data_IF_515266988956
#
_entry.id   IF_515266988956
#
_cell.length_a   1.000
_cell.length_b   1.000
_cell.length_c   1.000
_cell.angle_alpha   90.00
_cell.angle_beta   90.00
_cell.angle_gamma   90.00
#
_symmetry.space_group_name_H-M   'P 1'
#
loop_
_entity.id
_entity.type
_entity.pdbx_description
1 polymer ?
#
# COMPACT_ATOMS: atom_id res chain seq x y z
N UNK A 1 2.50 10.81 15.93
CA UNK A 1 3.97 10.18 15.45
C UNK A 1 4.02 10.87 14.23
N UNK A 2 4.81 11.58 13.68
CA UNK A 2 4.87 12.39 12.59
C UNK A 2 5.76 11.41 11.52
N UNK A 3 4.86 11.20 9.96
CA UNK A 3 5.70 10.73 8.71
C UNK A 3 5.93 11.69 8.20
N UNK A 4 7.05 11.38 7.63
CA UNK A 4 7.99 12.22 6.40
C UNK A 4 8.09 11.46 5.33
N UNK A 5 8.31 12.05 4.11
CA UNK A 5 9.05 11.73 2.71
C UNK A 5 10.20 11.87 2.71
N UNK A 6 11.65 10.86 2.31
CA UNK A 6 12.61 11.14 2.35
C UNK A 6 12.54 11.16 0.83
N UNK A 7 13.36 11.28 -0.41
CA UNK A 7 13.52 11.26 -1.76
C UNK A 7 15.37 11.11 -1.93
N UNK A 8 15.59 9.53 -1.50
CA UNK A 8 17.23 9.47 -1.87
C UNK A 8 17.43 9.75 -3.76
N UNK A 9 18.34 10.69 -3.93
CA UNK A 9 18.96 10.90 -4.97
C UNK A 9 19.69 9.72 -6.47
N UNK A 10 20.22 9.16 -5.43
CA UNK A 10 21.80 8.08 -5.99
C UNK A 10 21.51 6.65 -5.80
N UNK A 11 20.72 5.76 -6.94
CA UNK A 11 21.45 4.68 -6.96
C UNK A 11 22.11 3.85 -7.45
N UNK A 12 23.09 3.28 -7.53
CA UNK A 12 24.46 2.20 -8.04
C UNK A 12 25.49 3.27 -8.55
N UNK A 13 26.25 2.60 -7.66
CA UNK A 13 28.20 3.11 -7.64
C UNK A 13 28.50 1.80 -8.36
N UNK A 14 29.14 2.24 -9.50
CA UNK A 14 29.74 1.80 -10.77
C UNK A 14 31.12 1.03 -10.14
N UNK A 15 30.94 -0.23 -10.44
CA UNK A 15 31.26 -1.85 -10.66
C UNK A 15 31.54 -2.90 -9.39
N UNK A 16 30.23 -2.98 -9.53
CA UNK A 16 29.78 -4.36 -8.46
C UNK A 16 29.19 -5.26 -9.25
N UNK A 17 29.74 -6.64 -9.79
CA UNK A 17 29.26 -7.67 -10.82
C UNK A 17 27.27 -8.74 -9.68
N UNK A 18 26.92 -7.47 -10.13
CA UNK A 18 25.41 -8.07 -9.57
C UNK A 18 25.02 -9.50 -9.97
N UNK A 19 25.63 -10.15 -10.47
CA UNK A 19 25.18 -11.83 -10.78
C UNK A 19 25.64 -13.02 -9.72
N UNK A 20 26.24 -12.12 -8.78
CA UNK A 20 26.95 -13.00 -7.89
C UNK A 20 26.25 -12.94 -6.06
N UNK A 21 25.16 -11.80 -6.37
CA UNK A 21 24.43 -11.62 -4.97
C UNK A 21 23.24 -12.34 -5.20
N UNK A 22 22.76 -12.95 -3.93
CA UNK A 22 21.69 -13.67 -3.30
C UNK A 22 20.21 -12.36 -3.71
N UNK A 23 19.46 -13.28 -3.63
CA UNK A 23 17.96 -12.00 -3.87
C UNK A 23 18.08 -11.21 -2.63
N UNK A 24 18.11 -12.27 -1.38
CA UNK A 24 18.51 -11.80 -0.42
C UNK A 24 19.65 -10.64 -0.04
N UNK A 25 21.05 -11.12 -0.05
CA UNK A 25 21.30 -10.10 -0.01
C UNK A 25 21.50 -8.10 -0.92
N UNK A 26 20.95 -8.59 -2.12
CA UNK A 26 20.07 -7.38 -2.76
C UNK A 26 19.26 -6.97 -2.11
N UNK A 27 18.56 -7.15 -1.80
CA UNK A 27 17.17 -6.75 -0.62
C UNK A 27 18.15 -5.89 0.16
N UNK A 28 18.90 -6.49 1.54
CA UNK A 28 19.46 -6.68 2.28
C UNK A 28 20.05 -5.08 1.91
N UNK A 29 21.07 -5.33 0.87
CA UNK A 29 21.94 -3.75 0.09
C UNK A 29 21.14 -2.80 -0.48
N UNK A 30 19.88 -2.89 -0.77
CA UNK A 30 18.98 -1.64 -1.63
C UNK A 30 18.41 -1.11 0.30
N UNK A 31 18.08 -1.94 1.21
CA UNK A 31 17.23 -1.33 1.95
C UNK A 31 18.60 -0.65 2.88
N UNK A 32 19.96 -1.59 3.34
CA UNK A 32 20.64 -0.94 3.50
C UNK A 32 21.49 0.35 3.46
N UNK A 33 21.50 0.73 2.31
CA UNK A 33 21.89 1.53 1.57
C UNK A 33 20.93 3.31 1.28
N UNK A 34 19.69 2.30 1.37
CA UNK A 34 18.49 3.67 1.28
C UNK A 34 18.55 3.92 3.05
N UNK A 35 18.97 2.64 3.76
CA UNK A 35 18.98 3.30 4.92
C UNK A 35 20.19 4.36 5.80
N UNK A 36 21.55 3.85 4.85
CA UNK A 36 22.58 4.81 4.78
C UNK A 36 22.62 5.95 4.20
N UNK A 37 22.05 5.96 2.98
CA UNK A 37 21.47 7.16 2.45
C UNK A 37 20.59 8.38 3.18
N UNK A 38 19.91 7.63 3.84
CA UNK A 38 19.05 8.90 4.72
C UNK A 38 19.70 9.27 5.85
N UNK A 39 20.11 8.50 6.37
CA UNK A 39 21.31 8.70 7.93
C UNK A 39 21.61 9.39 7.41
N UNK A 40 22.98 9.26 6.48
CA UNK A 40 23.77 10.26 5.59
C UNK A 40 23.38 11.59 5.23
N UNK A 41 22.08 11.91 4.33
CA UNK A 41 21.88 12.86 4.16
C UNK A 41 20.96 14.27 5.18
N UNK A 42 20.33 12.58 6.17
CA UNK A 42 19.82 13.56 7.26
C UNK A 42 20.92 13.84 8.39
N UNK A 43 20.85 13.22 8.66
CA UNK A 43 21.93 13.19 10.21
C UNK A 43 21.09 12.20 11.41
N UNK A 44 20.57 11.20 10.64
CA UNK A 44 18.95 11.09 11.82
C UNK A 44 19.70 9.44 12.45
N UNK A 45 19.33 8.94 13.66
CA UNK A 45 19.84 7.54 13.81
C UNK A 45 20.00 7.01 13.29
N UNK A 46 20.12 5.72 12.97
CA UNK A 46 19.73 4.85 12.50
C UNK A 46 18.64 3.65 13.49
N UNK A 47 19.19 4.21 14.91
CA UNK A 47 18.39 3.29 15.50
C UNK A 47 16.31 4.29 15.85
N UNK A 48 16.70 5.11 15.45
CA UNK A 48 15.57 6.20 15.37
C UNK A 48 14.47 5.69 14.38
N UNK A 49 14.84 5.15 13.42
CA UNK A 49 14.37 4.93 12.53
C UNK A 49 13.62 3.44 12.52
N UNK A 50 11.99 3.51 12.81
CA UNK A 50 11.38 2.47 13.00
C UNK A 50 11.68 1.31 11.79
N UNK A 51 12.84 0.81 11.30
CA UNK A 51 12.81 -0.39 9.87
C UNK A 51 12.33 -1.83 10.54
N UNK A 52 11.99 -2.47 11.61
CA UNK A 52 11.75 -3.91 11.96
C UNK A 52 10.25 -3.82 11.52
N UNK A 53 9.23 -3.12 11.83
CA UNK A 53 7.99 -3.33 11.80
C UNK A 53 7.01 -2.51 10.62
N UNK A 54 7.81 -1.34 9.71
CA UNK A 54 7.27 -0.93 8.90
C UNK A 54 8.08 0.34 8.02
N UNK A 55 9.24 -0.89 6.36
CA UNK A 55 9.75 -0.45 5.38
C UNK A 55 8.92 -0.74 4.65
N UNK A 56 8.21 0.54 4.11
CA UNK A 56 7.22 0.57 2.54
C UNK A 56 7.71 0.96 1.37
N UNK A 57 8.37 0.27 0.32
CA UNK A 57 8.14 0.64 -0.92
C UNK A 57 6.54 1.33 -1.22
N UNK A 58 6.65 2.71 -1.89
CA UNK A 58 6.10 3.63 -1.90
C UNK A 58 5.31 3.45 -3.98
N UNK A 59 6.76 3.19 -4.46
CA UNK A 59 6.75 3.15 -5.72
C UNK A 59 8.41 3.03 -6.48
N UNK A 60 7.91 2.62 -7.80
CA UNK A 60 9.10 1.83 -8.30
C UNK A 60 9.26 2.88 -9.45
N UNK A 61 9.59 3.90 -10.16
CA UNK A 61 9.98 4.84 -11.21
C UNK A 61 11.11 3.85 -11.83
N UNK A 62 10.61 3.44 -13.06
CA UNK A 62 11.68 3.58 -14.16
C UNK A 62 11.71 4.37 -15.23
N UNK A 63 12.79 4.29 -15.69
CA UNK A 63 13.74 5.42 -16.32
C UNK A 63 12.55 5.91 -17.35
N UNK A 64 12.92 7.45 -16.94
CA UNK A 64 11.81 8.16 -18.34
C UNK A 64 12.57 8.57 -19.01
N UNK A 65 12.52 9.03 -19.90
CA UNK A 65 13.55 9.27 -21.26
C UNK A 65 13.56 10.43 -20.92
N UNK A 66 13.12 11.65 -19.95
CA UNK A 66 13.61 12.93 -19.89
C UNK A 66 14.75 12.83 -18.29
N UNK A 67 14.68 11.98 -17.46
CA UNK A 67 15.94 12.06 -16.53
C UNK A 67 16.54 11.17 -15.91
N UNK A 68 16.34 9.90 -17.24
CA UNK A 68 17.80 8.84 -17.40
C UNK A 68 18.19 8.20 -15.78
N UNK A 69 17.36 7.57 -15.42
CA UNK A 69 17.69 6.21 -14.01
C UNK A 69 16.51 5.59 -13.79
N UNK A 70 16.49 4.24 -13.68
CA UNK A 70 15.66 3.94 -12.24
C UNK A 70 15.45 4.12 -10.68
N UNK A 71 14.12 4.69 -10.39
CA UNK A 71 14.32 5.38 -8.80
C UNK A 71 13.35 4.79 -7.78
N UNK A 72 13.45 3.92 -6.82
CA UNK A 72 12.59 3.54 -5.94
C UNK A 72 12.62 4.49 -4.79
N UNK A 73 11.19 4.79 -4.31
CA UNK A 73 10.76 5.20 -3.37
C UNK A 73 10.04 4.87 -2.18
N UNK A 74 10.91 5.17 -1.01
CA UNK A 74 10.25 4.30 0.10
C UNK A 74 9.49 5.29 1.15
N UNK A 75 9.33 4.63 1.96
CA UNK A 75 8.17 5.38 2.98
C UNK A 75 9.25 5.09 4.41
N UNK A 76 10.01 6.08 4.86
CA UNK A 76 10.38 5.39 6.48
C UNK A 76 9.88 6.32 7.35
N UNK A 77 9.67 5.36 8.33
CA UNK A 77 8.91 5.85 10.08
C UNK A 77 9.85 5.81 11.15
N UNK A 78 9.98 7.05 11.27
CA UNK A 78 11.02 7.51 12.98
C UNK A 78 10.52 7.89 13.98
N UNK A 79 10.89 7.80 14.90
CA UNK A 79 10.39 8.13 16.99
C UNK A 79 10.65 9.38 17.00
N UNK A 80 11.18 10.02 16.02
CA UNK A 80 11.97 11.71 15.82
C UNK A 80 10.76 12.32 15.75
N UNK A 81 10.68 13.73 15.91
CA UNK A 81 9.36 14.54 15.62
C UNK A 81 9.93 15.74 14.57
N UNK A 82 9.10 16.13 13.78
CA UNK A 82 9.51 17.05 12.93
C UNK A 82 10.54 18.21 12.86
N UNK A 83 10.61 18.52 14.10
CA UNK A 83 11.20 19.61 14.29
C UNK A 83 13.02 19.32 14.99
N UNK A 84 12.97 17.72 15.79
CA UNK A 84 14.13 17.19 15.72
C UNK A 84 15.01 17.02 14.97
N UNK A 85 13.95 16.06 13.64
CA UNK A 85 14.54 15.97 12.38
C UNK A 85 15.14 17.12 11.38
N UNK A 86 14.33 17.87 11.35
CA UNK A 86 15.07 19.30 10.83
C UNK A 86 16.30 19.67 11.71
N UNK A 87 16.58 20.09 12.58
CA UNK A 87 17.04 20.33 13.46
C UNK A 87 18.70 19.60 13.39
N UNK A 88 18.67 17.94 13.35
CA UNK A 88 19.55 17.36 12.51
C UNK A 88 19.95 17.22 11.35
N UNK A 89 19.21 17.67 10.17
CA UNK A 89 19.48 17.92 9.19
C UNK A 89 20.43 19.19 9.03
N UNK A 90 19.99 20.35 9.73
CA UNK A 90 20.53 21.63 10.00
C UNK A 90 21.82 21.93 10.91
N UNK A 91 22.09 20.58 11.39
CA UNK A 91 23.19 20.44 11.80
C UNK A 91 24.83 20.26 11.10
N UNK A 92 24.02 20.07 10.11
CA UNK A 92 25.12 19.91 8.93
C UNK A 92 26.22 19.09 8.99
N UNK A 93 26.41 17.59 9.96
CA UNK A 93 27.85 17.38 10.56
C UNK A 93 28.43 16.56 9.89
N UNK A 94 27.64 15.90 8.23
CA UNK A 94 28.31 14.99 7.66
C UNK A 94 28.67 15.83 6.56
N UNK A 95 29.42 15.09 5.77
CA UNK A 95 29.53 16.14 4.46
C UNK A 95 28.72 15.15 3.32
N UNK A 96 28.22 14.32 3.80
CA UNK A 96 27.48 13.96 2.59
C UNK A 96 25.97 14.50 2.34
N UNK A 97 25.21 14.87 4.06
CA UNK A 97 24.45 16.09 4.32
C UNK A 97 24.89 17.26 3.51
N UNK A 98 26.08 18.35 3.06
CA UNK A 98 26.50 19.00 2.89
C UNK A 98 26.09 19.20 1.35
N UNK A 99 26.04 17.85 0.85
CA UNK A 99 25.63 17.61 -1.21
C UNK A 99 23.95 17.76 -1.28
N UNK A 100 23.53 17.33 -0.35
CA UNK A 100 22.13 17.70 -0.39
C UNK A 100 21.28 18.35 -0.42
N UNK A 101 21.39 19.54 -1.02
CA UNK A 101 20.81 21.01 -1.36
C UNK A 101 19.45 20.66 -1.71
N UNK A 102 18.20 21.25 -0.45
CA UNK A 102 17.24 20.88 -0.84
C UNK A 102 16.15 19.70 -0.55
N UNK A 103 16.30 19.12 0.43
CA UNK A 103 15.51 18.43 1.07
C UNK A 103 14.29 19.26 2.04
N UNK A 104 12.90 19.01 1.57
CA UNK A 104 11.90 19.82 1.92
C UNK A 104 11.18 18.86 2.99
N UNK A 105 10.92 19.05 3.85
CA UNK A 105 10.73 18.18 5.40
C UNK A 105 8.74 19.07 5.57
N UNK A 106 7.91 18.43 5.00
CA UNK A 106 6.41 18.81 4.68
C UNK A 106 5.50 18.03 6.17
N UNK A 107 5.30 18.48 7.27
CA UNK A 107 4.18 18.36 8.09
C UNK A 107 2.69 17.52 7.19
N UNK A 108 2.54 16.81 7.76
CA UNK A 108 1.02 16.17 6.52
C UNK A 108 0.03 16.89 6.81
N UNK A 109 -0.20 18.02 7.54
CA UNK A 109 -1.44 18.69 7.23
C UNK A 109 -1.35 19.60 6.58
N UNK A 110 0.20 20.11 5.88
CA UNK A 110 0.58 20.67 5.16
C UNK A 110 0.64 20.33 3.34
N UNK A 111 0.91 19.06 3.27
CA UNK A 111 0.68 18.34 1.97
C UNK A 111 -0.76 18.18 1.72
N UNK A 112 -1.35 18.65 1.94
CA UNK A 112 -3.26 18.66 1.80
C UNK A 112 -3.22 19.73 1.05
N UNK A 113 -2.38 21.10 0.93
CA UNK A 113 -2.47 22.26 0.63
C UNK A 113 -1.57 22.47 -0.61
N UNK A 114 -0.42 21.57 -0.49
CA UNK A 114 0.25 21.59 -1.44
C UNK A 114 -0.28 21.57 -2.70
N UNK A 115 -0.97 20.56 -2.77
CA UNK A 115 -2.01 19.48 -3.65
C UNK A 115 -2.84 20.77 -4.60
N UNK A 116 -3.02 22.34 -3.94
CA UNK A 116 -4.38 23.26 -4.25
C UNK A 116 -3.70 24.27 -5.39
N UNK A 117 -2.59 23.89 -6.07
CA UNK A 117 -1.84 24.51 -6.74
C UNK A 117 -0.95 25.48 -6.21
N UNK A 118 0.28 25.10 -5.53
CA UNK A 118 1.41 25.57 -5.40
C UNK A 118 2.59 25.06 -6.47
N UNK A 119 3.10 26.09 -6.81
CA UNK A 119 4.48 26.01 -8.13
C UNK A 119 5.47 25.11 -7.30
N UNK A 120 5.36 24.96 -6.03
CA UNK A 120 6.33 23.95 -5.27
C UNK A 120 6.15 22.44 -5.62
N UNK A 121 4.47 22.08 -5.66
CA UNK A 121 3.71 21.20 -5.83
C UNK A 121 4.35 20.62 -7.43
N UNK A 122 4.14 21.67 -8.55
CA UNK A 122 4.57 21.24 -9.77
C UNK A 122 6.03 21.17 -10.08
N UNK A 123 6.77 21.47 -9.36
CA UNK A 123 8.44 20.64 -9.38
C UNK A 123 8.96 20.06 -8.19
N UNK A 124 7.86 19.29 -8.39
CA UNK A 124 7.57 17.11 -7.74
C UNK A 124 7.55 16.37 -8.79
N UNK A 125 8.36 15.13 -8.65
CA UNK A 125 8.32 14.46 -9.36
C UNK A 125 6.68 13.47 -9.96
N UNK A 126 6.25 13.43 -11.27
CA UNK A 126 4.85 13.03 -11.55
C UNK A 126 4.69 11.96 -10.40
N UNK A 127 5.27 10.68 -10.41
CA UNK A 127 4.80 9.68 -9.61
C UNK A 127 4.34 10.08 -7.87
N UNK A 128 4.96 11.06 -7.58
CA UNK A 128 4.97 12.16 -6.29
C UNK A 128 3.87 12.38 -6.47
N UNK A 129 3.40 13.14 -7.03
CA UNK A 129 2.09 13.88 -7.97
C UNK A 129 0.77 12.45 -7.29
N UNK A 130 1.12 11.74 -8.31
CA UNK A 130 -0.25 10.75 -7.98
C UNK A 130 -0.40 9.72 -7.07
N UNK A 131 0.96 9.52 -5.80
CA UNK A 131 0.50 8.99 -4.74
C UNK A 131 0.11 10.27 -3.97
N UNK A 132 0.38 11.33 -3.82
CA UNK A 132 -0.20 12.13 -3.02
C UNK A 132 -1.43 12.71 -3.04
N UNK A 133 -1.86 12.77 -4.87
CA UNK A 133 -3.54 13.27 -4.86
C UNK A 133 -4.41 12.00 -4.36
N UNK A 134 -3.71 10.55 -4.42
CA UNK A 134 -4.93 9.49 -4.95
C UNK A 134 -5.35 9.20 -3.09
N UNK A 135 -4.37 9.43 -2.31
CA UNK A 135 -4.57 8.61 -1.11
C UNK A 135 -5.06 9.72 -0.01
N UNK A 136 -4.49 11.06 0.21
CA UNK A 136 -4.66 11.66 1.45
C UNK A 136 -5.90 12.51 0.64
N UNK A 137 -6.45 12.98 -0.57
CA UNK A 137 -7.36 13.92 -1.13
C UNK A 137 -8.98 13.33 -0.88
N UNK A 138 -8.85 11.77 -1.58
CA UNK A 138 -9.86 11.56 -1.31
C UNK A 138 -10.37 10.74 0.04
N UNK A 139 -9.95 10.57 0.54
CA UNK A 139 -9.91 10.55 2.26
C UNK A 139 -10.33 11.34 2.86
N UNK A 140 -9.76 12.35 2.67
CA UNK A 140 -9.80 14.13 3.59
C UNK A 140 -10.79 14.31 3.39
N UNK A 141 -11.14 14.14 1.41
CA UNK A 141 -12.79 14.67 0.64
C UNK A 141 -13.93 14.30 1.67
N UNK A 142 -14.24 12.88 1.89
CA UNK A 142 -14.76 11.94 2.19
C UNK A 142 -14.82 12.08 3.45
N UNK A 143 -13.79 12.35 4.60
CA UNK A 143 -13.78 12.66 5.82
C UNK A 143 -14.97 14.17 6.21
N UNK A 144 -14.20 15.67 5.86
CA UNK A 144 -15.19 16.37 5.60
C UNK A 144 -16.10 16.31 4.83
N UNK A 145 -16.82 15.61 4.07
CA UNK A 145 -17.92 15.63 3.60
C UNK A 145 -18.93 15.08 4.82
N UNK A 146 -18.15 14.01 5.51
CA UNK A 146 -19.09 13.84 6.65
C UNK A 146 -19.33 14.26 8.25
N UNK A 147 -18.01 15.23 8.15
CA UNK A 147 -18.00 16.16 9.09
C UNK A 147 -18.78 17.40 8.93
N UNK A 148 -19.37 17.86 7.76
CA UNK A 148 -20.26 19.19 7.26
C UNK A 148 -21.47 18.16 7.31
N UNK A 149 -21.77 17.28 7.16
CA UNK A 149 -22.90 16.74 6.60
C UNK A 149 -23.78 16.55 8.40
N UNK A 150 -22.66 16.06 8.99
CA UNK A 150 -23.01 15.83 10.24
C UNK A 150 -23.27 17.07 11.68
N UNK A 151 -22.40 17.55 11.33
CA UNK A 151 -22.28 19.00 12.21
C UNK A 151 -21.68 18.51 13.88
N UNK A 152 -20.50 17.52 13.61
CA UNK A 152 -20.34 16.82 15.24
C UNK A 152 -18.55 16.99 15.83
N UNK A 153 -19.40 17.13 16.93
CA UNK A 153 -17.33 17.96 17.47
C UNK A 153 -16.51 16.42 17.85
N UNK A 154 -17.10 15.23 17.87
CA UNK A 154 -16.53 13.94 18.02
C UNK A 154 -16.58 12.97 16.85
N UNK A 155 -16.12 13.91 15.87
CA UNK A 155 -15.56 12.66 14.45
C UNK A 155 -14.47 12.22 14.84
N UNK A 156 -14.18 10.88 13.67
CA UNK A 156 -12.98 10.92 14.17
C UNK A 156 -11.84 11.17 12.97
N UNK A 157 -10.67 11.86 13.00
CA UNK A 157 -9.21 12.37 12.15
C UNK A 157 -9.20 11.57 11.07
N UNK A 158 -8.89 12.23 9.91
CA UNK A 158 -8.81 11.26 8.82
C UNK A 158 -7.25 10.14 9.31
N UNK A 159 -6.34 10.23 10.09
CA UNK A 159 -5.61 9.61 10.40
C UNK A 159 -6.05 8.26 11.43
N UNK A 160 -6.51 8.75 12.22
CA UNK A 160 -7.71 7.92 13.16
C UNK A 160 -8.33 6.68 12.13
N UNK A 161 -9.70 7.40 10.89
CA UNK A 161 -10.30 6.36 10.23
C UNK A 161 -8.89 5.91 9.47
N UNK A 162 -7.82 6.04 9.15
CA UNK A 162 -6.58 4.97 8.16
C UNK A 162 -6.39 3.78 9.08
N UNK A 163 -6.23 4.20 10.90
CA UNK A 163 -5.50 3.24 11.62
C UNK A 163 -6.82 2.14 12.08
N UNK A 164 -7.86 2.65 11.94
CA UNK A 164 -9.25 1.70 11.88
C UNK A 164 -9.41 1.09 10.90
N UNK A 165 -9.20 1.34 9.33
CA UNK A 165 -9.07 0.92 8.23
C UNK A 165 -7.77 -0.33 7.69
N UNK A 166 -6.66 0.62 8.41
CA UNK A 166 -5.23 -0.74 8.56
C UNK A 166 -5.80 -1.97 9.07
N UNK A 167 -6.39 -1.93 10.63
CA UNK A 167 -6.55 -2.76 11.25
C UNK A 167 -7.36 -3.73 10.68
N UNK A 168 -8.56 -3.69 10.24
CA UNK A 168 -9.54 -4.32 9.19
C UNK A 168 -8.79 -4.34 7.96
N UNK A 169 -8.28 -4.64 6.94
CA UNK A 169 -7.53 -4.70 6.30
C UNK A 169 -6.80 -6.19 6.54
N UNK A 170 -6.04 -6.09 7.53
CA UNK A 170 -5.31 -7.17 8.61
C UNK A 170 -6.68 -8.15 9.14
N UNK A 171 -7.21 -7.98 9.10
CA UNK A 171 -8.68 -8.89 9.82
C UNK A 171 -9.06 -9.41 8.46
N UNK A 172 -9.35 -8.78 7.73
CA UNK A 172 -10.20 -9.04 6.31
C UNK A 172 -9.31 -10.09 5.63
N UNK A 173 -7.87 -9.57 5.34
CA UNK A 173 -6.83 -11.21 4.95
C UNK A 173 -7.22 -12.23 5.69
N UNK A 174 -6.71 -12.12 6.88
CA UNK A 174 -6.56 -13.19 7.85
C UNK A 174 -8.18 -13.94 7.84
N UNK A 175 -9.22 -13.52 7.87
CA UNK A 175 -10.27 -13.84 7.91
C UNK A 175 -10.59 -14.59 6.61
N UNK A 176 -10.13 -14.02 5.30
CA UNK A 176 -9.99 -14.61 3.65
C UNK A 176 -9.15 -16.31 3.54
N UNK A 177 -7.96 -15.92 4.60
CA UNK A 177 -6.86 -17.13 4.90
C UNK A 177 -7.53 -18.17 5.66
N UNK A 178 -8.17 -18.30 6.02
CA UNK A 178 -8.84 -19.07 7.44
C UNK A 178 -10.43 -19.45 6.43
N UNK A 179 -10.71 -19.08 5.50
CA UNK A 179 -12.53 -19.14 4.88
C UNK A 179 -12.21 -20.08 4.64
N UNK A 180 -13.29 -21.21 4.66
CA UNK A 180 -13.86 -22.76 4.37
C UNK A 180 -15.23 -22.03 3.70
N UNK A 181 -15.44 -22.92 1.85
CA UNK A 181 -14.21 -23.52 1.41
C UNK A 181 -12.68 -22.75 0.89
N UNK A 182 -11.73 -22.79 0.68
CA UNK A 182 -10.28 -22.36 0.78
C UNK A 182 -10.43 -21.19 -0.73
N UNK A 183 -10.47 -19.71 0.02
CA UNK A 183 -10.23 -18.75 -1.02
C UNK A 183 -8.88 -19.32 -2.05
N UNK A 184 -9.23 -18.59 -3.57
CA UNK A 184 -7.69 -18.42 -4.00
C UNK A 184 -7.44 -17.01 -3.92
N UNK A 185 -5.88 -17.00 -4.14
CA UNK A 185 -5.10 -16.15 -3.85
C UNK A 185 -5.31 -14.58 -4.78
N UNK A 186 -5.88 -15.21 -5.98
CA UNK A 186 -6.80 -14.19 -7.11
C UNK A 186 -7.80 -13.24 -6.06
N UNK A 187 -8.76 -14.65 -5.67
CA UNK A 187 -9.87 -13.51 -5.26
C UNK A 187 -9.86 -13.17 -3.81
N UNK A 188 -8.56 -13.18 -2.73
CA UNK A 188 -8.32 -12.19 -1.35
C UNK A 188 -7.80 -11.32 -2.44
N UNK A 189 -7.18 -11.27 -3.04
CA UNK A 189 -7.03 -9.88 -3.82
C UNK A 189 -8.06 -8.79 -4.23
N UNK A 190 -8.99 -9.61 -4.80
CA UNK A 190 -10.09 -8.82 -5.26
C UNK A 190 -11.13 -8.40 -4.50
N UNK A 191 -11.13 -9.08 -3.19
CA UNK A 191 -11.38 -8.79 -2.02
C UNK A 191 -11.23 -7.39 -1.20
N UNK A 192 -9.80 -7.46 -1.04
CA UNK A 192 -8.95 -6.58 -0.83
C UNK A 192 -8.84 -5.54 -1.40
N UNK A 193 -9.17 -5.49 -2.40
CA UNK A 193 -9.14 -4.46 -3.26
C UNK A 193 -10.94 -3.46 -3.63
N UNK A 194 -11.73 -4.60 -3.07
CA UNK A 194 -12.95 -3.97 -2.73
C UNK A 194 -13.10 -3.28 -1.98
N UNK A 195 -12.49 -3.85 -0.70
CA UNK A 195 -12.70 -3.16 0.65
C UNK A 195 -12.09 -1.74 0.62
N UNK A 196 -10.57 -1.39 0.06
CA UNK A 196 -9.74 -0.68 0.13
C UNK A 196 -10.71 0.45 -0.99
N UNK A 197 -11.23 0.37 -2.11
CA UNK A 197 -12.35 1.23 -3.40
C UNK A 197 -13.31 2.02 -2.43
N UNK A 198 -14.29 0.72 -1.71
CA UNK A 198 -15.33 1.04 -1.37
C UNK A 198 -14.72 2.45 -0.28
N UNK A 199 -13.77 2.03 0.41
CA UNK A 199 -12.98 3.61 1.29
C UNK A 199 -12.51 4.56 1.36
N UNK A 200 -12.19 4.42 -0.38
CA UNK A 200 -11.66 5.75 -0.78
C UNK A 200 -12.50 6.92 -0.56
N UNK A 201 -13.93 6.71 -1.06
CA UNK A 201 -14.94 7.56 -1.10
C UNK A 201 -15.84 7.69 -0.50
N UNK A 202 -16.34 6.72 1.22
CA UNK A 202 -16.98 6.56 2.01
C UNK A 202 -16.26 6.72 3.60
N UNK A 203 -16.46 7.26 4.40
CA UNK A 203 -15.79 7.43 5.81
C UNK A 203 -16.66 6.05 6.65
N UNK A 204 -15.63 5.62 7.58
CA UNK A 204 -15.46 4.63 8.16
C UNK A 204 -16.82 4.91 9.42
N UNK A 205 -16.96 6.22 9.56
CA UNK A 205 -18.23 6.51 10.72
C UNK A 205 -19.90 6.36 9.81
N UNK A 206 -19.88 6.47 8.72
CA UNK A 206 -20.89 5.47 7.48
C UNK A 206 -21.31 4.53 7.92
N UNK A 207 -20.53 3.18 7.14
CA UNK A 207 -19.66 2.71 7.21
C UNK A 207 -19.03 1.91 8.15
N UNK A 208 -19.44 0.97 9.16
CA UNK A 208 -18.61 -0.23 9.72
C UNK A 208 -17.88 -1.26 9.14
N UNK A 209 -16.34 -0.92 9.31
CA UNK A 209 -15.88 -1.87 8.54
C UNK A 209 -15.67 -3.15 8.85
N UNK A 210 -16.48 -3.58 9.54
CA UNK A 210 -17.01 -4.74 9.86
C UNK A 210 -17.97 -5.50 8.61
N UNK A 211 -18.81 -4.88 8.55
CA UNK A 211 -19.51 -5.34 7.92
C UNK A 211 -19.32 -5.22 6.75
N UNK A 212 -18.81 -4.20 6.37
CA UNK A 212 -18.22 -4.03 4.90
C UNK A 212 -17.43 -4.66 4.44
N UNK A 213 -16.05 -5.33 5.32
CA UNK A 213 -15.37 -6.46 4.68
C UNK A 213 -16.29 -7.99 4.59
N UNK A 214 -17.07 -7.97 5.18
CA UNK A 214 -17.93 -9.45 5.59
C UNK A 214 -18.73 -9.02 4.04
N UNK A 215 -19.03 -8.56 3.60
CA UNK A 215 -19.78 -7.90 2.37
C UNK A 215 -18.72 -8.31 1.20
N UNK A 216 -17.59 -8.04 1.27
CA UNK A 216 -16.66 -7.58 -0.09
C UNK A 216 -16.20 -8.89 -0.03
N UNK A 217 -16.46 -10.13 0.95
CA UNK A 217 -16.25 -11.54 0.98
C UNK A 217 -16.70 -11.90 0.47
N UNK A 218 -17.94 -11.64 0.36
CA UNK A 218 -19.59 -12.21 0.31
C UNK A 218 -19.50 -11.76 -1.38
N UNK A 219 -18.96 -10.79 -1.42
CA UNK A 219 -19.88 -10.56 -2.95
C UNK A 219 -18.29 -11.23 -3.71
N UNK A 220 -17.13 -11.22 -3.51
CA UNK A 220 -15.79 -11.67 -4.00
C UNK A 220 -16.51 -13.08 -4.27
N UNK A 221 -16.90 -13.80 -3.73
CA UNK A 221 -17.37 -15.27 -3.86
C UNK A 221 -18.27 -15.21 -4.89
N UNK A 222 -19.51 -14.32 -5.02
CA UNK A 222 -20.26 -14.46 -6.06
C UNK A 222 -19.17 -13.81 -7.73
N UNK A 223 -18.52 -12.81 -7.42
CA UNK A 223 -17.43 -12.43 -8.72
C UNK A 223 -16.29 -13.59 -9.02
N UNK A 224 -16.19 -14.20 -8.36
CA UNK A 224 -14.85 -15.17 -8.89
C UNK A 224 -15.49 -16.52 -8.37
N UNK A 225 -17.09 -16.56 -8.73
CA UNK A 225 -17.70 -18.09 -8.85
C UNK A 225 -17.06 -19.09 -8.05
N UNK A 226 -16.77 -18.46 -6.47
CA UNK A 226 -16.75 -19.74 -5.47
C UNK A 226 -17.91 -20.21 -5.15
N UNK A 227 -19.26 -19.92 -5.55
CA UNK A 227 -20.48 -21.03 -5.39
C UNK A 227 -20.54 -20.88 -4.00
N UNK A 228 -20.63 -20.26 -2.91
CA UNK A 228 -20.86 -20.82 -1.64
C UNK A 228 -22.33 -20.17 -1.36
N UNK A 229 -23.15 -21.38 -0.54
CA UNK A 229 -24.43 -20.63 0.17
C UNK A 229 -24.34 -19.81 1.18
N UNK A 230 -25.39 -18.42 1.45
CA UNK A 230 -25.18 -17.85 2.41
C UNK A 230 -24.86 -18.47 3.74
N UNK A 231 -25.42 -19.68 4.13
CA UNK A 231 -25.30 -20.64 5.19
C UNK A 231 -24.50 -21.32 5.77
N UNK A 232 -23.45 -21.50 4.53
CA UNK A 232 -22.05 -21.79 4.63
C UNK A 232 -21.01 -20.58 4.60
N UNK A 233 -21.29 -19.94 3.88
CA UNK A 233 -20.56 -18.11 4.13
C UNK A 233 -20.51 -18.22 5.91
N UNK A 234 -22.04 -17.58 6.21
CA UNK A 234 -22.10 -17.74 7.72
C UNK A 234 -21.27 -18.20 8.79
N UNK A 235 -21.34 -20.10 8.35
CA UNK A 235 -20.56 -20.51 9.24
C UNK A 235 -19.53 -20.11 9.73
N UNK A 236 -18.39 -19.50 8.24
CA UNK A 236 -17.03 -19.28 8.72
C UNK A 236 -16.93 -17.79 9.64
N UNK A 237 -18.38 -16.84 10.26
CA UNK A 237 -18.18 -15.92 11.43
C UNK A 237 -18.37 -16.56 12.74
N UNK A 238 -16.89 -16.65 13.30
CA UNK A 238 -17.27 -17.12 14.57
C UNK A 238 -17.70 -15.71 15.41
N UNK A 239 -18.58 -15.91 16.44
CA UNK A 239 -18.97 -15.24 17.36
C UNK A 239 -19.91 -14.42 17.07
N UNK A 240 -20.89 -14.69 15.99
CA UNK A 240 -22.03 -14.41 15.45
C UNK A 240 -23.12 -14.77 16.70
N UNK A 241 -23.75 -14.00 17.79
CA UNK A 241 -25.15 -14.87 18.56
C UNK A 241 -26.10 -14.87 17.68
N UNK A 242 -26.23 -13.90 16.48
CA UNK A 242 -27.51 -13.94 15.57
C UNK A 242 -27.46 -13.71 14.47
N UNK A 243 -27.02 -15.15 13.61
CA UNK A 243 -26.61 -15.33 12.09
C UNK A 243 -27.95 -14.54 11.12
N UNK A 244 -29.05 -14.69 11.47
CA UNK A 244 -30.35 -14.08 10.77
C UNK A 244 -29.75 -12.82 10.58
N UNK A 245 -29.64 -12.39 11.65
CA UNK A 245 -29.42 -10.46 11.71
C UNK A 245 -28.18 -10.40 10.77
N UNK A 246 -27.28 -11.25 11.05
CA UNK A 246 -26.00 -10.78 10.20
C UNK A 246 -26.02 -11.20 8.84
N UNK A 247 -27.06 -12.30 8.12
CA UNK A 247 -27.72 -12.67 6.88
C UNK A 247 -28.64 -11.22 6.30
N UNK A 248 -29.12 -10.74 7.35
CA UNK A 248 -30.62 -9.59 6.58
C UNK A 248 -28.92 -8.05 6.25
N UNK A 249 -27.98 -8.19 7.74
CA UNK A 249 -27.35 -7.20 7.01
C UNK A 249 -26.55 -6.93 5.85
N UNK A 250 -25.93 -8.41 5.54
CA UNK A 250 -24.78 -8.77 4.44
C UNK A 250 -25.60 -8.61 2.96
N UNK A 251 -26.66 -8.90 2.75
CA UNK A 251 -27.95 -8.78 2.07
C UNK A 251 -28.52 -7.58 1.92
N UNK A 252 -28.58 -6.58 2.76
CA UNK A 252 -28.89 -5.02 2.58
C UNK A 252 -27.78 -4.32 2.00
N UNK A 253 -26.55 -4.37 2.56
CA UNK A 253 -25.45 -3.71 1.84
C UNK A 253 -25.03 -4.84 0.71
N UNK A 254 -25.06 -5.86 0.23
CA UNK A 254 -25.06 -5.97 -1.01
C UNK A 254 -24.99 -4.89 -2.65
N UNK A 255 -25.98 -4.79 -2.65
CA UNK A 255 -26.63 -3.55 -3.68
C UNK A 255 -25.71 -2.00 -3.42
N UNK A 256 -25.60 -1.46 -2.03
CA UNK A 256 -24.61 -0.78 -1.56
C UNK A 256 -23.61 -0.97 -1.59
N UNK A 257 -22.92 -1.70 -2.02
CA UNK A 257 -21.38 -2.03 -2.02
C UNK A 257 -21.04 -1.97 -3.41
N UNK A 258 -22.01 -2.64 -4.57
CA UNK A 258 -21.65 -2.64 -5.98
C UNK A 258 -21.96 -1.61 -6.55
N UNK A 259 -23.26 -0.36 -5.64
CA UNK A 259 -23.04 1.03 -6.09
C UNK A 259 -22.03 2.24 -5.86
N UNK A 260 -21.93 1.98 -4.84
CA UNK A 260 -19.95 2.66 -4.15
C UNK A 260 -18.81 2.28 -4.71
N UNK A 261 -18.90 0.86 -5.00
CA UNK A 261 -18.04 0.35 -6.27
C UNK A 261 -18.31 0.89 -7.89
N UNK A 262 -18.97 1.59 -8.22
CA UNK A 262 -19.65 2.19 -9.34
C UNK A 262 -19.84 0.83 -10.64
N UNK A 263 -20.40 -0.25 -9.87
CA UNK A 263 -20.51 -1.93 -10.66
C UNK A 263 -19.32 -2.15 -11.37
N UNK A 264 -18.01 -1.17 -11.00
CA UNK A 264 -16.76 -1.89 -11.70
C UNK A 264 -16.40 -3.61 -10.40
N UNK A 265 -17.19 -4.52 -10.84
CA UNK A 265 -16.80 -5.27 -10.53
C UNK A 265 -15.28 -6.41 -10.96
N UNK A 266 -15.03 -6.11 -11.74
CA UNK A 266 -13.93 -6.73 -12.97
C UNK A 266 -12.71 -6.22 -12.17
N UNK A 267 -12.04 -6.87 -10.98
CA UNK A 267 -10.71 -6.40 -10.61
C UNK A 267 -9.50 -7.26 -11.78
N UNK A 268 -8.43 -6.75 -11.95
CA UNK A 268 -7.35 -7.17 -12.93
C UNK A 268 -6.61 -7.04 -11.60
N UNK A 269 -6.20 -8.22 -11.10
CA UNK A 269 -5.06 -8.85 -10.07
C UNK A 269 -3.60 -9.45 -10.60
N UNK A 270 -2.45 -8.99 -10.12
CA UNK A 270 -0.70 -8.98 -10.36
C UNK A 270 -0.43 -10.63 -10.50
N UNK A 271 -1.25 -11.65 -9.65
CA UNK A 271 -0.99 -12.77 -9.61
C UNK A 271 -0.89 -13.66 -10.80
N UNK A 272 -2.23 -13.30 -12.12
CA UNK A 272 -2.22 -13.72 -13.43
C UNK A 272 -0.88 -13.47 -13.92
N UNK A 273 -0.53 -11.62 -14.46
CA UNK A 273 0.71 -11.70 -15.15
C UNK A 273 1.97 -12.17 -14.57
N UNK A 274 1.84 -12.07 -13.17
CA UNK A 274 3.04 -12.76 -12.55
C UNK A 274 3.37 -14.05 -12.91
N UNK A 275 2.15 -14.92 -12.63
CA UNK A 275 2.34 -15.77 -13.48
C UNK A 275 2.97 -16.44 -15.06
N UNK A 276 2.38 -15.36 -16.07
CA UNK A 276 2.72 -14.96 -17.56
C UNK A 276 4.10 -14.66 -17.73
N UNK A 277 4.72 -14.11 -16.44
CA UNK A 277 6.17 -13.67 -16.90
C UNK A 277 6.83 -14.82 -16.07
N UNK A 278 6.77 -15.71 -15.15
CA UNK A 278 7.04 -16.57 -15.01
C UNK A 278 7.21 -18.00 -15.83
N UNK A 279 5.97 -18.25 -16.75
CA UNK A 279 6.02 -18.86 -18.06
C UNK A 279 7.28 -18.82 -19.05
N UNK A 280 7.38 -17.50 -19.14
CA UNK A 280 8.17 -16.64 -19.89
C UNK A 280 9.32 -16.62 -19.93
N UNK A 281 9.60 -16.94 -18.38
CA UNK A 281 11.23 -16.75 -17.88
C UNK A 281 11.45 -18.03 -17.90
N UNK A 282 10.58 -19.10 -17.39
CA UNK A 282 10.72 -20.76 -17.84
C UNK A 282 11.36 -20.97 -19.56
N UNK A 283 10.38 -20.36 -20.31
CA UNK A 283 10.41 -20.41 -22.02
C UNK A 283 11.61 -20.02 -22.27
N UNK A 284 12.13 -18.86 -22.34
CA UNK A 284 12.86 -18.02 -22.76
C UNK A 284 14.32 -18.07 -22.19
N UNK A 285 14.46 -18.29 -20.56
CA UNK A 285 15.95 -18.04 -19.99
C UNK A 285 16.20 -19.00 -19.12
N UNK A 286 15.47 -20.00 -18.60
CA UNK A 286 15.20 -20.47 -17.48
C UNK A 286 15.03 -22.17 -17.92
N UNK A 287 15.82 -22.41 -18.95
CA UNK A 287 14.94 -24.17 -19.72
C UNK A 287 15.97 -25.30 -19.12
N UNK A 288 17.24 -25.23 -18.88
CA UNK A 288 18.24 -25.70 -17.72
C UNK A 288 17.90 -25.83 -16.52
N UNK A 289 17.11 -24.73 -15.91
CA UNK A 289 17.21 -23.82 -14.25
C UNK A 289 15.61 -24.07 -13.66
N UNK A 290 14.98 -25.02 -13.72
CA UNK A 290 13.39 -25.05 -13.90
C UNK A 290 13.04 -24.86 -12.37
N UNK A 291 13.67 -25.11 -11.64
CA UNK A 291 14.21 -24.83 -10.01
C UNK A 291 14.07 -23.82 -9.22
N UNK A 292 14.88 -22.94 -9.84
CA UNK A 292 15.19 -21.51 -9.74
C UNK A 292 13.51 -20.62 -9.92
N UNK A 293 13.08 -21.33 -11.26
CA UNK A 293 11.89 -19.89 -11.23
C UNK A 293 10.87 -20.90 -10.54
N UNK A 294 10.81 -21.59 -9.86
CA UNK A 294 10.04 -22.27 -9.10
C UNK A 294 10.25 -21.52 -7.75
N UNK A 295 11.24 -21.22 -7.23
CA UNK A 295 11.45 -20.09 -5.91
C UNK A 295 11.33 -18.97 -6.85
N UNK A 296 11.83 -18.48 -7.51
CA UNK A 296 10.98 -17.31 -7.71
C UNK A 296 9.27 -17.12 -7.72
N UNK A 297 9.21 -18.10 -7.92
CA UNK A 297 7.40 -17.99 -7.70
C UNK A 297 7.16 -18.08 -6.56
N UNK A 298 7.76 -18.45 -5.48
CA UNK A 298 7.18 -18.41 -4.43
C UNK A 298 7.49 -17.13 -3.51
N UNK A 299 8.40 -16.46 -3.84
CA UNK A 299 9.24 -15.66 -3.29
C UNK A 299 8.46 -14.01 -4.27
N UNK A 300 7.62 -14.67 -4.97
CA UNK A 300 7.35 -13.21 -6.04
C UNK A 300 5.77 -13.42 -4.90
N UNK A 301 5.00 -14.19 -4.97
CA UNK A 301 3.82 -14.56 -4.46
C UNK A 301 3.65 -13.88 -3.18
N UNK A 302 4.89 -14.36 -2.00
CA UNK A 302 5.06 -13.69 -0.53
C UNK A 302 5.36 -11.84 -1.10
N UNK A 303 5.68 -11.91 -2.36
CA UNK A 303 6.17 -9.75 -2.62
C UNK A 303 4.41 -9.66 -2.79
N UNK A 304 3.67 -10.04 -3.62
CA UNK A 304 2.33 -9.97 -3.99
C UNK A 304 1.62 -9.83 -2.88
N UNK A 305 1.82 -10.80 -2.04
CA UNK A 305 0.62 -11.12 -0.75
C UNK A 305 1.13 -9.39 0.53
N UNK A 306 2.16 -9.34 0.24
CA UNK A 306 2.58 -7.81 1.13
C UNK A 306 2.31 -6.54 0.42
N UNK A 307 1.85 -6.97 -0.96
CA UNK A 307 1.70 -5.20 -1.66
C UNK A 307 0.43 -5.74 -1.20
N UNK A 308 -0.47 -6.33 -0.84
CA UNK A 308 -1.93 -6.51 -0.56
C UNK A 308 -2.40 -5.34 0.33
N UNK A 309 -1.73 -5.15 1.48
CA UNK A 309 -1.28 -4.19 2.22
C UNK A 309 -0.76 -2.77 1.51
N UNK A 310 -0.28 -2.79 0.65
CA UNK A 310 -0.73 -1.08 0.38
C UNK A 310 -1.35 -0.62 -0.65
N UNK A 311 -1.23 0.43 -1.07
CA UNK A 311 -2.07 1.17 -2.05
C UNK A 311 -1.74 0.98 -3.70
N UNK A 312 -0.38 0.15 -3.95
CA UNK A 312 -0.08 -0.28 -5.18
C UNK A 312 -0.89 -0.21 -6.07
N UNK A 313 -1.67 -0.88 -6.16
CA UNK A 313 -3.24 -1.57 -7.02
C UNK A 313 -3.89 -0.06 -7.37
N UNK A 314 -3.89 1.09 -6.88
CA UNK A 314 -4.16 2.24 -7.13
C UNK A 314 -3.51 2.76 -7.71
N UNK A 315 -2.18 2.78 -7.88
CA UNK A 315 -1.04 3.87 -8.84
C UNK A 315 -0.11 3.07 -10.15
N UNK A 316 -0.35 1.49 -9.69
CA UNK A 316 0.22 0.97 -10.83
C UNK A 316 -0.65 -0.19 -11.51
N UNK A 317 -0.73 -0.31 -12.96
CA UNK A 317 -1.44 -1.61 -13.77
C UNK A 317 -0.47 -3.03 -13.42
N UNK A 318 -1.97 -3.73 -13.21
CA UNK A 318 -1.40 -5.32 -12.47
C UNK A 318 0.27 -5.80 -12.90
N UNK A 319 0.41 -5.35 -14.04
CA UNK A 319 1.33 -6.05 -15.00
C UNK A 319 2.95 -5.31 -14.41
N UNK A 320 3.50 -4.23 -13.91
CA UNK A 320 4.25 -3.88 -13.54
C UNK A 320 4.86 -4.69 -12.24
#
# INVERSE_FOLDING_TARGET
MPKFLIFPEKFFGTNRNLTTYSKENIIEEIISSTIAECVDETNVDRNSLLIDSFFFVIAVVRNQPQYGRPAIEFCLRTSMTSNELQQRYDLQTHIEANETSELKFWPLDKISHLLNSSQTFLSITPACHVALTTYLQLRTKANNEYVQKNNSTNCLTVDEEAMVLRYYELQLKDFCEKFEPPMTKMAIAVCMQYFKRFYLNNSVMDYHPKDIYLICVYLTCKTEELRIPITDFLSNIKNSSNLDQTADILLSYELLLIEKLNFQLVIHTAYRPFEGLIIDLKTHYLRDNVNDADRLRLTGYEFLDKTLLTDVYFLFPPSQ
#
